data_IF_826224520448
#
_entry.id   IF_826224520448
#
_cell.length_a   1.000
_cell.length_b   1.000
_cell.length_c   1.000
_cell.angle_alpha   90.00
_cell.angle_beta   90.00
_cell.angle_gamma   90.00
#
_symmetry.space_group_name_H-M   'P 1'
#
loop_
_entity.id
_entity.type
_entity.pdbx_description
1 polymer ?
#
# COMPACT_ATOMS: atom_id res chain seq x y z
N UNK A 1 21.48 11.58 24.52
CA UNK A 1 19.89 11.40 24.17
C UNK A 1 20.11 12.58 22.91
N UNK A 2 19.38 12.25 22.16
CA UNK A 2 18.98 12.54 20.93
C UNK A 2 18.20 14.19 21.41
N UNK A 3 18.40 15.48 20.90
CA UNK A 3 17.96 16.27 21.10
C UNK A 3 16.20 16.15 20.28
N UNK A 4 15.67 17.52 20.62
CA UNK A 4 14.09 17.30 19.57
C UNK A 4 14.30 18.11 18.51
N UNK A 5 15.47 18.44 17.76
CA UNK A 5 15.76 18.65 16.59
C UNK A 5 15.89 17.22 15.55
N UNK A 6 16.90 16.81 16.41
CA UNK A 6 16.82 14.95 15.31
C UNK A 6 15.59 14.14 15.86
N UNK A 7 14.65 14.34 17.15
CA UNK A 7 13.87 13.35 17.05
C UNK A 7 12.45 13.71 15.81
N UNK A 8 12.49 15.17 15.71
CA UNK A 8 11.74 15.69 14.27
C UNK A 8 12.09 15.47 13.47
N UNK A 9 13.61 15.41 13.33
CA UNK A 9 14.30 15.14 11.60
C UNK A 9 13.78 13.85 11.80
N UNK A 10 13.85 12.80 12.31
CA UNK A 10 13.63 11.68 12.43
C UNK A 10 12.46 11.20 11.89
N UNK A 11 11.32 11.69 13.10
CA UNK A 11 9.61 11.46 12.27
C UNK A 11 9.42 12.13 11.13
N UNK A 12 10.12 13.05 10.50
CA UNK A 12 10.06 13.75 9.56
C UNK A 12 10.14 12.60 8.00
N UNK A 13 11.25 12.24 8.32
CA UNK A 13 11.75 11.05 7.40
C UNK A 13 10.93 9.37 7.55
N UNK A 14 10.78 9.32 8.80
CA UNK A 14 9.75 8.31 8.66
C UNK A 14 8.20 8.32 8.38
N UNK A 15 7.65 9.49 7.97
CA UNK A 15 6.79 10.01 7.46
C UNK A 15 6.80 10.39 6.10
N UNK A 16 7.57 10.58 5.58
CA UNK A 16 8.49 10.58 4.16
C UNK A 16 8.07 9.16 3.86
N UNK A 17 8.84 8.21 4.21
CA UNK A 17 9.12 7.01 3.92
C UNK A 17 7.92 5.83 3.96
N UNK A 18 6.68 6.45 5.37
CA UNK A 18 5.34 5.67 4.92
C UNK A 18 5.12 6.09 3.82
N UNK A 19 4.74 7.47 3.45
CA UNK A 19 4.29 7.92 2.22
C UNK A 19 4.46 7.59 0.69
N UNK A 20 5.57 7.07 1.20
CA UNK A 20 6.53 6.18 -0.56
C UNK A 20 6.04 4.87 -0.51
N UNK A 21 6.08 4.07 0.47
CA UNK A 21 5.83 2.67 0.70
C UNK A 21 3.92 3.03 0.62
N UNK A 22 3.58 4.04 0.57
CA UNK A 22 1.87 3.90 0.69
C UNK A 22 1.93 4.34 -0.97
N UNK A 23 2.86 4.97 -2.11
CA UNK A 23 2.74 5.12 -3.29
C UNK A 23 2.85 3.49 -4.05
N UNK A 24 4.30 2.94 -3.21
CA UNK A 24 4.67 1.75 -3.78
C UNK A 24 3.08 0.66 -3.61
N UNK A 25 2.86 0.62 -2.79
CA UNK A 25 1.61 0.05 -2.52
C UNK A 25 0.45 0.07 -3.47
N UNK A 26 0.37 1.25 -4.08
CA UNK A 26 -0.67 1.85 -4.64
C UNK A 26 -0.32 1.20 -6.16
N UNK A 27 0.84 1.63 -6.55
CA UNK A 27 1.39 1.16 -7.73
C UNK A 27 1.17 -0.33 -8.21
N UNK A 28 1.47 -1.19 -7.33
CA UNK A 28 1.08 -2.39 -6.90
C UNK A 28 -0.43 -2.96 -7.20
N UNK A 29 -1.37 -2.29 -6.75
CA UNK A 29 -2.35 -2.53 -6.85
C UNK A 29 -2.93 -2.45 -8.54
N UNK A 30 -2.70 -1.38 -9.62
CA UNK A 30 -2.83 -1.27 -10.69
C UNK A 30 -1.72 -2.32 -11.39
N UNK A 31 -0.75 -2.95 -11.03
CA UNK A 31 -0.37 -3.89 -11.54
C UNK A 31 -1.07 -5.48 -11.00
N UNK A 32 -1.60 -5.42 -10.22
CA UNK A 32 -2.99 -6.86 -10.08
C UNK A 32 -3.87 -6.55 -10.87
N UNK A 33 -4.52 -5.44 -11.05
CA UNK A 33 -5.47 -4.81 -11.69
C UNK A 33 -5.22 -5.28 -13.27
N UNK A 34 -4.12 -4.86 -13.46
CA UNK A 34 -3.56 -5.15 -15.33
C UNK A 34 -3.66 -6.95 -15.18
N UNK A 35 -2.80 -7.80 -14.30
CA UNK A 35 -2.84 -9.33 -13.90
C UNK A 35 -4.41 -9.93 -14.15
N UNK A 36 -5.22 -9.12 -13.31
CA UNK A 36 -6.73 -9.74 -13.29
C UNK A 36 -7.52 -9.41 -14.69
N UNK A 37 -7.25 -8.44 -15.45
CA UNK A 37 -7.85 -8.02 -17.16
C UNK A 37 -7.09 -8.93 -18.02
N UNK A 38 -5.76 -9.40 -17.63
CA UNK A 38 -5.11 -10.66 -18.40
C UNK A 38 -5.46 -11.52 -18.17
N UNK A 39 -5.68 -12.33 -16.68
CA UNK A 39 -6.08 -13.21 -16.88
C UNK A 39 -8.04 -13.94 -17.20
N UNK A 40 -8.53 -12.37 -17.46
CA UNK A 40 -9.91 -12.66 -17.42
C UNK A 40 -10.10 -12.52 -18.98
N UNK A 41 -9.58 -11.84 -19.62
CA UNK A 41 -8.65 -12.13 -21.38
C UNK A 41 -8.30 -13.72 -21.37
N UNK A 42 -8.09 -14.22 -20.69
CA UNK A 42 -6.90 -15.34 -21.50
C UNK A 42 -8.48 -16.71 -21.36
N UNK A 43 -9.62 -16.31 -19.96
CA UNK A 43 -10.42 -17.03 -19.63
C UNK A 43 -11.68 -17.12 -20.34
N UNK A 44 -11.44 -16.00 -21.40
CA UNK A 44 -12.75 -16.27 -22.16
C UNK A 44 -13.35 -17.01 -22.83
N UNK A 45 -14.65 -17.05 -22.68
CA UNK A 45 -15.20 -18.48 -23.47
C UNK A 45 -14.98 -19.71 -23.04
N UNK A 46 -13.84 -19.87 -21.75
CA UNK A 46 -13.28 -20.69 -21.10
C UNK A 46 -13.88 -20.71 -20.34
N UNK A 47 -14.64 -21.55 -18.98
CA UNK A 47 -15.49 -21.38 -17.79
C UNK A 47 -14.15 -22.31 -16.78
N UNK A 48 -12.78 -21.71 -17.28
CA UNK A 48 -11.78 -22.63 -16.71
C UNK A 48 -11.77 -22.57 -15.08
N UNK A 49 -11.85 -23.51 -14.36
CA UNK A 49 -11.84 -23.14 -12.87
C UNK A 49 -10.89 -22.55 -12.05
N UNK A 50 -9.59 -23.33 -12.54
CA UNK A 50 -8.13 -22.37 -12.36
C UNK A 50 -7.89 -20.78 -12.58
N UNK A 51 -8.52 -20.49 -13.21
CA UNK A 51 -8.18 -19.14 -13.73
C UNK A 51 -9.28 -18.31 -12.88
N UNK A 52 -10.53 -18.83 -12.91
CA UNK A 52 -11.60 -17.98 -11.07
C UNK A 52 -10.43 -18.37 -10.02
N UNK A 53 -10.06 -19.12 -9.60
CA UNK A 53 -9.33 -19.41 -8.42
C UNK A 53 -8.25 -18.65 -8.59
N UNK A 54 -7.12 -18.29 -9.43
CA UNK A 54 -6.17 -17.14 -9.56
C UNK A 54 -6.45 -15.53 -9.80
N UNK A 55 -7.91 -14.90 -10.22
CA UNK A 55 -8.54 -13.98 -9.98
C UNK A 55 -8.98 -13.53 -9.01
N UNK A 56 -9.48 -14.95 -7.98
CA UNK A 56 -10.01 -14.58 -6.65
C UNK A 56 -8.86 -14.58 -5.80
N UNK A 57 -7.71 -14.95 -5.84
CA UNK A 57 -6.33 -14.76 -5.60
C UNK A 57 -5.56 -13.50 -5.71
N UNK A 58 -5.70 -13.01 -6.61
CA UNK A 58 -5.59 -11.32 -6.88
C UNK A 58 -6.03 -10.46 -6.57
N UNK A 59 -7.17 -10.75 -6.21
CA UNK A 59 -8.49 -9.34 -5.73
C UNK A 59 -8.11 -9.62 -4.27
N UNK A 60 -7.94 -10.90 -3.71
CA UNK A 60 -7.77 -10.65 -2.05
C UNK A 60 -6.49 -10.25 -1.97
N UNK A 61 -5.08 -10.57 -2.85
CA UNK A 61 -3.87 -9.40 -2.85
C UNK A 61 -3.82 -7.95 -2.92
N UNK A 62 -5.42 -7.42 -3.84
CA UNK A 62 -5.55 -5.87 -4.09
C UNK A 62 -6.31 -5.69 -2.73
N UNK A 63 -7.02 -6.27 -2.04
CA UNK A 63 -7.60 -5.89 -0.95
C UNK A 63 -6.40 -5.66 0.27
N UNK A 64 -5.36 -6.38 0.28
CA UNK A 64 -4.43 -5.96 1.31
C UNK A 64 -3.07 -5.18 1.03
N UNK A 65 -2.93 -5.15 -0.25
CA UNK A 65 -2.63 -3.90 -0.48
C UNK A 65 -3.21 -2.49 -0.29
N UNK A 66 -4.24 -2.12 -0.58
CA UNK A 66 -5.13 -1.31 0.27
C UNK A 66 -5.25 -1.28 0.93
N UNK A 67 -5.13 -1.86 2.47
CA UNK A 67 -5.24 -1.89 3.76
C UNK A 67 -3.57 -1.30 4.26
N UNK A 68 -2.51 -2.16 3.10
CA UNK A 68 -0.96 -1.65 3.64
C UNK A 68 -0.82 0.32 3.07
N UNK A 69 -1.88 0.09 2.07
CA UNK A 69 -2.08 1.94 1.77
C UNK A 69 -2.50 3.19 2.80
N UNK A 70 -3.89 2.09 3.70
CA UNK A 70 -3.79 3.06 4.71
C UNK A 70 -3.33 2.95 5.93
N UNK A 71 -2.42 1.75 6.21
CA UNK A 71 -1.70 1.66 7.50
C UNK A 71 -0.22 3.06 7.32
N UNK A 72 -0.19 2.65 5.72
CA UNK A 72 1.40 3.79 5.54
C UNK A 72 1.06 5.16 6.05
N UNK A 73 -0.20 5.61 5.25
CA UNK A 73 -1.01 7.12 5.91
C UNK A 73 -1.32 6.98 6.92
N UNK A 74 -1.66 6.26 7.89
CA UNK A 74 -1.91 6.31 9.51
C UNK A 74 -0.34 6.14 10.22
N UNK A 75 0.71 5.70 9.55
CA UNK A 75 1.49 5.95 10.35
C UNK A 75 2.43 7.27 9.79
N UNK A 76 1.89 7.69 8.37
CA UNK A 76 2.53 8.96 8.28
C UNK A 76 2.11 9.93 9.39
N UNK A 77 0.60 10.11 9.20
CA UNK A 77 -0.34 11.13 10.10
C UNK A 77 0.15 11.05 11.80
N UNK A 78 0.82 9.92 12.09
CA UNK A 78 1.22 9.77 13.62
C UNK A 78 2.45 10.74 13.75
N UNK A 79 3.32 10.27 13.15
CA UNK A 79 4.50 11.19 12.88
C UNK A 79 4.45 12.28 12.74
N UNK A 80 3.73 12.82 11.69
CA UNK A 80 3.42 14.08 11.72
C UNK A 80 2.43 14.70 13.37
N UNK A 81 1.50 14.18 13.69
CA UNK A 81 1.16 14.77 14.74
C UNK A 81 1.80 14.47 16.29
N UNK A 82 2.62 13.95 16.30
CA UNK A 82 3.93 13.49 17.45
C UNK A 82 4.99 14.38 17.18
N UNK A 83 5.05 15.18 15.86
CA UNK A 83 6.16 16.63 15.48
C UNK A 83 5.75 17.87 15.98
N UNK A 84 3.97 18.07 15.87
CA UNK A 84 3.22 18.66 16.32
C UNK A 84 3.23 18.81 17.89
N UNK A 85 3.38 17.92 18.59
CA UNK A 85 3.49 17.60 20.11
C UNK A 85 4.64 18.12 20.60
N UNK A 86 5.42 18.40 19.99
CA UNK A 86 6.97 18.42 20.36
C UNK A 86 7.07 20.22 20.01
N UNK A 87 6.42 21.02 19.63
CA UNK A 87 6.12 22.13 18.98
C UNK A 87 7.82 22.33 18.07
#
# INVERSE_FOLDING_TARGET
MASVEEVKAALMQAAQHAQETGQQARACIAGVDETIAMLQAAARGTNHPKVQEAIAAAEQQKQLLGEAVNRAHATAQAAQDYIGVLG
#
